data_IF_190531929349
#
_entry.id   IF_190531929349
#
_cell.length_a   1.000
_cell.length_b   1.000
_cell.length_c   1.000
_cell.angle_alpha   90.00
_cell.angle_beta   90.00
_cell.angle_gamma   90.00
#
_symmetry.space_group_name_H-M   'P 1'
#
loop_
_entity.id
_entity.type
_entity.pdbx_description
1 polymer ?
2 water ?
#
# COMPACT_ATOMS: atom_id res chain seq x y z
N UNK A 1 -13.48 0.98 -5.62
CA UNK A 1 -13.84 -0.27 -6.29
C UNK A 1 -13.68 -1.46 -5.31
N UNK A 2 -14.64 -2.37 -5.34
CA UNK A 2 -14.57 -3.60 -4.57
C UNK A 2 -14.45 -4.80 -5.53
N UNK A 3 -14.45 -4.47 -6.83
CA UNK A 3 -14.39 -5.46 -7.91
C UNK A 3 -13.52 -5.06 -9.12
N UNK A 4 -13.12 -6.06 -9.88
CA UNK A 4 -12.26 -5.91 -11.08
C UNK A 4 -12.79 -5.12 -12.29
N UNK A 5 -14.07 -5.23 -12.61
CA UNK A 5 -14.65 -4.56 -13.78
C UNK A 5 -14.52 -3.04 -13.76
N UNK A 6 -14.25 -2.45 -14.93
CA UNK A 6 -14.08 -1.02 -15.04
C UNK A 6 -12.69 -0.53 -14.68
N UNK A 7 -11.91 -1.31 -13.96
CA UNK A 7 -10.55 -0.91 -13.65
C UNK A 7 -9.61 -1.17 -14.82
N UNK A 8 -8.70 -0.23 -15.05
CA UNK A 8 -7.63 -0.44 -16.01
C UNK A 8 -6.49 -1.26 -15.40
N UNK A 9 -6.23 -1.08 -14.11
CA UNK A 9 -5.17 -1.83 -13.45
C UNK A 9 -5.73 -3.17 -12.99
N UNK A 10 -5.88 -4.06 -13.95
CA UNK A 10 -6.47 -5.36 -13.73
C UNK A 10 -5.77 -6.51 -14.41
N UNK A 11 -5.62 -7.62 -13.71
CA UNK A 11 -4.98 -8.77 -14.25
C UNK A 11 -5.90 -9.99 -14.19
N UNK A 12 -5.66 -10.94 -15.05
CA UNK A 12 -6.43 -12.12 -15.10
C UNK A 12 -5.53 -13.32 -14.84
N UNK A 13 -5.91 -14.15 -13.91
CA UNK A 13 -5.17 -15.37 -13.64
C UNK A 13 -6.11 -16.54 -13.86
N UNK A 14 -5.53 -17.69 -14.15
CA UNK A 14 -6.27 -18.92 -14.40
C UNK A 14 -6.01 -19.91 -13.28
N UNK A 15 -7.08 -20.49 -12.74
CA UNK A 15 -6.94 -21.64 -11.89
C UNK A 15 -6.99 -22.85 -12.80
N UNK A 16 -5.84 -23.41 -13.18
CA UNK A 16 -5.84 -24.44 -14.21
C UNK A 16 -6.35 -25.74 -13.61
N UNK A 17 -6.63 -26.70 -14.47
CA UNK A 17 -7.11 -28.02 -14.06
C UNK A 17 -6.19 -28.66 -13.03
N UNK A 18 -6.79 -29.10 -11.91
CA UNK A 18 -6.03 -29.73 -10.85
C UNK A 18 -5.30 -28.79 -9.88
N UNK A 19 -5.20 -27.51 -10.17
CA UNK A 19 -4.49 -26.62 -9.26
C UNK A 19 -5.33 -26.38 -8.01
N UNK A 20 -4.72 -26.53 -6.82
CA UNK A 20 -5.41 -26.30 -5.56
C UNK A 20 -5.14 -24.93 -4.95
N UNK A 21 -4.23 -24.14 -5.52
CA UNK A 21 -4.04 -22.75 -5.10
C UNK A 21 -3.72 -21.92 -6.33
N UNK A 22 -3.84 -20.62 -6.16
CA UNK A 22 -3.39 -19.64 -7.15
C UNK A 22 -2.57 -18.59 -6.40
N UNK A 23 -1.40 -18.26 -6.92
CA UNK A 23 -0.53 -17.26 -6.29
C UNK A 23 -0.81 -15.90 -6.91
N UNK A 24 -1.00 -14.88 -6.07
CA UNK A 24 -1.35 -13.55 -6.54
C UNK A 24 -0.50 -12.49 -5.85
N UNK A 25 -0.33 -11.37 -6.54
CA UNK A 25 0.29 -10.17 -6.01
C UNK A 25 -0.81 -9.11 -5.93
N UNK A 26 -1.07 -8.60 -4.74
CA UNK A 26 -2.11 -7.60 -4.56
C UNK A 26 -1.46 -6.23 -4.33
N UNK A 27 -1.67 -5.31 -5.25
CA UNK A 27 -1.21 -3.95 -5.09
C UNK A 27 -2.34 -3.07 -4.58
N UNK A 28 -1.98 -1.88 -4.14
CA UNK A 28 -2.96 -0.99 -3.55
C UNK A 28 -4.04 -0.56 -4.51
N UNK A 29 -3.72 -0.49 -5.80
CA UNK A 29 -4.58 0.14 -6.80
C UNK A 29 -4.88 -0.80 -7.97
N UNK A 30 -4.85 -2.10 -7.73
CA UNK A 30 -5.04 -3.08 -8.79
C UNK A 30 -6.06 -4.12 -8.34
N UNK A 31 -6.41 -5.02 -9.27
CA UNK A 31 -7.48 -5.97 -9.05
C UNK A 31 -7.16 -7.23 -9.85
N UNK A 32 -7.51 -8.40 -9.31
CA UNK A 32 -7.24 -9.67 -9.99
C UNK A 32 -8.57 -10.40 -10.22
N UNK A 33 -8.82 -10.77 -11.48
CA UNK A 33 -9.90 -11.68 -11.83
C UNK A 33 -9.30 -13.08 -11.97
N UNK A 34 -9.80 -14.03 -11.19
CA UNK A 34 -9.35 -15.42 -11.24
C UNK A 34 -10.47 -16.28 -11.82
N UNK A 35 -10.21 -16.90 -12.96
CA UNK A 35 -11.11 -17.87 -13.58
C UNK A 35 -10.56 -19.28 -13.39
N UNK A 36 -11.45 -20.22 -13.05
CA UNK A 36 -10.97 -21.57 -12.78
C UNK A 36 -12.04 -22.59 -13.11
N UNK A 37 -11.56 -23.76 -13.55
CA UNK A 37 -12.40 -24.86 -14.01
C UNK A 37 -13.41 -25.26 -12.94
N UNK A 38 -14.68 -25.35 -13.34
CA UNK A 38 -15.77 -25.77 -12.45
C UNK A 38 -15.81 -24.94 -11.16
N UNK A 39 -15.40 -23.69 -11.24
CA UNK A 39 -15.51 -22.77 -10.11
C UNK A 39 -16.10 -21.45 -10.57
N UNK A 40 -16.77 -20.71 -9.69
CA UNK A 40 -17.15 -19.34 -10.06
C UNK A 40 -15.90 -18.51 -10.26
N UNK A 41 -15.96 -17.59 -11.20
CA UNK A 41 -14.92 -16.58 -11.33
C UNK A 41 -14.96 -15.68 -10.09
N UNK A 42 -13.78 -15.29 -9.59
CA UNK A 42 -13.74 -14.39 -8.44
C UNK A 42 -12.76 -13.25 -8.73
N UNK A 43 -13.02 -12.10 -8.09
CA UNK A 43 -12.12 -10.95 -8.06
C UNK A 43 -11.55 -10.85 -6.65
N UNK A 44 -10.32 -10.45 -6.56
CA UNK A 44 -9.68 -10.19 -5.31
C UNK A 44 -8.79 -8.94 -5.41
N UNK A 45 -8.91 -8.07 -4.44
CA UNK A 45 -8.16 -6.84 -4.41
C UNK A 45 -7.94 -6.20 -3.04
N UNK A 46 -6.88 -5.43 -2.94
CA UNK A 46 -6.61 -4.71 -1.73
C UNK A 46 -7.61 -3.58 -1.70
N UNK A 47 -8.27 -3.40 -0.58
CA UNK A 47 -9.20 -2.32 -0.39
C UNK A 47 -8.52 -1.12 0.31
N UNK A 48 -7.80 -1.39 1.36
CA UNK A 48 -7.09 -0.39 2.14
C UNK A 48 -6.09 -1.00 3.06
N UNK A 49 -5.10 -0.21 3.41
CA UNK A 49 -4.09 -0.57 4.38
C UNK A 49 -3.93 0.60 5.32
N UNK A 50 -4.24 0.43 6.57
CA UNK A 50 -4.09 1.51 7.51
C UNK A 50 -3.40 1.11 8.77
N UNK A 51 -2.65 2.04 9.32
CA UNK A 51 -1.87 1.76 10.51
C UNK A 51 -2.21 2.83 11.55
N UNK A 52 -2.60 2.40 12.73
CA UNK A 52 -3.10 3.29 13.77
C UNK A 52 -2.11 3.35 14.93
N UNK A 53 -2.18 4.45 15.68
CA UNK A 53 -1.40 4.60 16.90
C UNK A 53 0.10 4.44 16.65
N UNK A 54 0.62 5.18 15.68
CA UNK A 54 2.06 5.20 15.50
C UNK A 54 2.74 5.72 16.76
N UNK A 55 3.92 5.19 17.08
CA UNK A 55 4.68 5.59 18.26
C UNK A 55 5.98 6.24 17.85
N UNK A 56 6.37 7.31 18.52
CA UNK A 56 7.65 7.96 18.22
C UNK A 56 8.82 7.08 18.59
N UNK A 57 9.84 7.08 17.77
CA UNK A 57 11.02 6.29 18.07
C UNK A 57 12.13 7.23 18.51
N UNK A 58 12.34 8.28 17.74
CA UNK A 58 13.38 9.24 18.03
C UNK A 58 13.29 10.40 17.05
N UNK A 59 13.87 11.54 17.41
CA UNK A 59 13.87 12.74 16.60
C UNK A 59 15.29 13.17 16.41
N UNK A 60 15.62 13.70 15.25
CA UNK A 60 16.96 14.15 14.97
C UNK A 60 16.99 15.63 14.61
N UNK A 61 18.11 16.29 14.88
CA UNK A 61 18.29 17.68 14.58
C UNK A 61 19.24 17.83 13.42
N UNK A 62 18.84 18.58 12.43
CA UNK A 62 19.67 18.73 11.23
C UNK A 62 20.03 20.18 10.95
N UNK A 63 19.72 21.08 11.88
CA UNK A 63 20.28 22.43 11.89
C UNK A 63 20.20 22.95 13.32
N UNK A 64 21.36 23.27 13.89
CA UNK A 64 21.46 23.81 15.24
C UNK A 64 21.87 25.28 15.17
N UNK A 65 21.44 26.05 16.18
CA UNK A 65 21.96 27.39 16.43
C UNK A 65 22.58 27.41 17.82
N UNK A 66 23.68 28.16 17.96
CA UNK A 66 24.34 28.37 19.26
C UNK A 66 24.09 29.79 19.73
N UNK A 67 24.04 29.97 21.05
CA UNK A 67 23.80 31.28 21.63
C UNK A 67 24.34 31.30 23.06
N UNK A 68 24.49 32.51 23.60
CA UNK A 68 24.95 32.73 24.99
C UNK A 68 26.25 31.96 25.30
N UNK A 69 27.23 32.09 24.42
CA UNK A 69 28.52 31.45 24.59
C UNK A 69 29.31 32.23 25.64
N UNK A 70 29.89 31.51 26.63
CA UNK A 70 30.67 32.17 27.66
C UNK A 70 31.79 31.24 28.12
N UNK A 71 32.88 31.85 28.62
CA UNK A 71 34.04 31.13 29.12
C UNK A 71 34.49 31.70 30.46
N UNK A 72 34.62 30.83 31.43
CA UNK A 72 35.21 31.13 32.72
C UNK A 72 36.65 30.62 32.71
N UNK A 73 37.59 31.47 33.12
CA UNK A 73 39.01 31.15 33.02
C UNK A 73 39.74 31.46 34.32
N UNK A 74 40.78 30.69 34.61
CA UNK A 74 41.52 30.84 35.85
C UNK A 74 43.02 30.72 35.57
N UNK A 75 43.79 31.61 36.19
CA UNK A 75 45.25 31.53 36.13
C UNK A 75 45.78 30.34 36.92
N UNK A 76 47.02 29.91 36.65
CA UNK A 76 47.59 28.79 37.40
C UNK A 76 47.64 29.07 38.90
N UNK A 77 47.44 28.00 39.68
CA UNK A 77 47.30 27.94 41.14
C UNK A 77 46.01 28.55 41.67
N UNK A 78 45.23 29.25 40.84
CA UNK A 78 44.00 29.91 41.30
C UNK A 78 42.79 29.00 41.32
N UNK A 79 42.94 27.70 41.06
CA UNK A 79 41.83 26.76 41.09
C UNK A 79 41.28 26.47 39.70
N UNK A 80 40.48 25.40 39.61
CA UNK A 80 39.89 24.97 38.34
C UNK A 80 38.69 25.85 37.97
N UNK A 81 38.58 26.20 36.69
CA UNK A 81 37.46 26.97 36.22
C UNK A 81 36.20 26.12 36.06
N UNK A 82 35.10 26.64 36.53
CA UNK A 82 33.82 26.01 36.45
C UNK A 82 32.85 27.01 35.89
N UNK A 83 32.14 26.63 34.86
CA UNK A 83 31.18 27.52 34.30
C UNK A 83 29.84 27.23 34.97
N UNK A 84 29.21 28.22 35.57
CA UNK A 84 27.91 27.98 36.22
C UNK A 84 26.81 27.57 35.25
N UNK A 85 26.90 27.95 33.97
CA UNK A 85 25.96 27.45 32.98
C UNK A 85 25.95 25.93 32.92
N UNK A 86 26.86 25.24 33.62
CA UNK A 86 26.81 23.79 33.66
C UNK A 86 25.56 23.27 34.35
N UNK A 87 24.84 24.15 35.07
CA UNK A 87 23.60 23.72 35.71
C UNK A 87 22.47 23.56 34.70
N UNK A 88 22.37 24.46 33.73
CA UNK A 88 21.27 24.49 32.76
C UNK A 88 21.47 23.44 31.67
N UNK A 89 20.47 22.55 31.51
CA UNK A 89 20.61 21.38 30.64
C UNK A 89 20.66 21.72 29.15
N UNK A 90 20.15 22.88 28.74
CA UNK A 90 20.25 23.25 27.34
C UNK A 90 21.63 23.77 26.94
N UNK A 91 22.60 23.81 27.86
CA UNK A 91 23.95 24.25 27.54
C UNK A 91 24.87 23.04 27.38
N UNK A 92 25.69 23.09 26.34
CA UNK A 92 26.77 22.14 26.14
C UNK A 92 28.05 22.80 26.64
N UNK A 93 28.80 22.08 27.45
CA UNK A 93 29.95 22.66 28.15
C UNK A 93 31.20 21.85 27.87
N UNK A 94 32.32 22.54 27.80
CA UNK A 94 33.59 21.91 27.45
C UNK A 94 34.69 22.54 28.29
N UNK A 95 35.37 21.69 29.07
CA UNK A 95 36.51 22.02 29.92
C UNK A 95 37.81 22.05 29.11
N UNK A 96 38.74 22.90 29.51
CA UNK A 96 39.98 22.95 28.76
C UNK A 96 41.15 23.45 29.59
N UNK A 97 42.35 23.19 29.08
CA UNK A 97 43.62 23.71 29.61
C UNK A 97 44.14 24.75 28.63
N UNK A 98 44.74 25.83 29.15
CA UNK A 98 45.30 26.89 28.31
C UNK A 98 46.69 27.27 28.81
N UNK A 99 47.48 27.88 27.93
CA UNK A 99 48.82 28.33 28.30
C UNK A 99 48.68 29.75 28.83
N UNK A 100 49.16 29.97 30.03
CA UNK A 100 49.07 31.26 30.70
C UNK A 100 50.40 31.87 31.13
N UNK A 101 50.43 33.17 31.21
CA UNK A 101 51.61 33.91 31.57
C UNK A 101 51.38 35.38 31.74
N UNK A 102 52.45 36.14 31.90
CA UNK A 102 52.36 37.57 32.09
C UNK A 102 51.60 38.26 30.97
N UNK A 103 51.87 37.84 29.76
CA UNK A 103 51.29 38.37 28.56
C UNK A 103 49.80 38.25 28.51
N UNK A 104 49.27 37.20 29.08
CA UNK A 104 47.85 37.04 29.13
C UNK A 104 47.25 37.32 30.50
N UNK A 105 47.95 38.17 31.28
CA UNK A 105 47.49 38.72 32.54
C UNK A 105 47.69 37.87 33.79
N UNK A 106 48.43 36.77 33.65
CA UNK A 106 48.69 35.89 34.79
C UNK A 106 50.10 36.06 35.34
N UNK A 107 50.22 36.25 36.65
CA UNK A 107 51.52 36.44 37.28
C UNK A 107 52.47 35.27 37.09
N UNK A 108 51.95 34.05 37.23
CA UNK A 108 52.75 32.86 37.03
C UNK A 108 52.59 32.32 35.60
N UNK A 109 53.59 31.57 35.14
CA UNK A 109 53.56 30.89 33.85
C UNK A 109 53.16 29.43 34.08
N UNK A 110 52.28 28.93 33.23
CA UNK A 110 51.86 27.56 33.33
C UNK A 110 50.45 27.40 32.80
N UNK A 111 49.88 26.22 33.04
CA UNK A 111 48.56 25.87 32.54
C UNK A 111 47.48 26.54 33.37
N UNK A 112 46.63 27.33 32.70
CA UNK A 112 45.39 27.78 33.27
C UNK A 112 44.26 26.86 32.81
N UNK A 113 43.07 27.09 33.35
CA UNK A 113 41.94 26.28 32.94
C UNK A 113 40.86 27.18 32.39
N UNK A 114 40.02 26.61 31.53
CA UNK A 114 38.82 27.29 31.04
C UNK A 114 37.64 26.33 31.07
N UNK A 115 36.46 26.89 31.13
CA UNK A 115 35.22 26.12 31.03
C UNK A 115 34.28 26.97 30.21
N UNK A 116 33.97 26.49 29.00
CA UNK A 116 33.16 27.20 28.03
C UNK A 116 31.84 26.47 27.88
N UNK A 117 30.74 27.22 27.90
CA UNK A 117 29.41 26.68 27.70
C UNK A 117 28.71 27.48 26.62
N UNK A 118 27.71 26.86 25.99
CA UNK A 118 26.97 27.51 24.93
C UNK A 118 25.57 26.91 24.89
N UNK A 119 24.58 27.74 24.63
CA UNK A 119 23.20 27.27 24.65
C UNK A 119 22.89 26.56 23.34
N UNK A 120 22.39 25.33 23.45
CA UNK A 120 22.02 24.51 22.29
C UNK A 120 20.52 24.59 22.06
N UNK A 121 20.12 24.96 20.83
CA UNK A 121 18.72 24.89 20.42
C UNK A 121 18.64 24.26 19.03
N UNK A 122 17.72 23.33 18.85
CA UNK A 122 17.54 22.72 17.54
C UNK A 122 16.61 23.63 16.72
N UNK A 123 17.07 24.03 15.53
CA UNK A 123 16.25 24.82 14.60
C UNK A 123 15.30 23.94 13.81
N UNK A 124 15.84 22.89 13.18
CA UNK A 124 15.10 22.01 12.29
C UNK A 124 15.27 20.57 12.75
N UNK A 125 14.16 19.86 12.92
CA UNK A 125 14.23 18.49 13.35
C UNK A 125 13.32 17.62 12.49
N UNK A 126 13.65 16.32 12.47
CA UNK A 126 12.85 15.31 11.80
C UNK A 126 12.46 14.26 12.82
N UNK A 127 11.19 13.88 12.83
CA UNK A 127 10.73 12.86 13.75
C UNK A 127 10.58 11.54 13.03
N UNK A 128 10.99 10.45 13.68
CA UNK A 128 10.72 9.11 13.20
C UNK A 128 9.66 8.41 14.05
N UNK A 129 8.71 7.78 13.37
CA UNK A 129 7.64 7.05 14.05
C UNK A 129 7.58 5.63 13.52
N UNK A 130 7.17 4.72 14.39
CA UNK A 130 7.11 3.31 14.04
C UNK A 130 5.69 2.78 14.16
N UNK A 131 5.46 1.70 13.44
CA UNK A 131 4.15 1.05 13.36
C UNK A 131 4.26 -0.29 14.08
N UNK A 132 3.41 -0.51 15.09
CA UNK A 132 3.37 -1.82 15.72
C UNK A 132 2.62 -2.80 14.80
N UNK A 133 3.13 -4.03 14.63
CA UNK A 133 2.40 -5.00 13.78
C UNK A 133 0.98 -5.23 14.21
N UNK A 134 0.70 -5.14 15.51
CA UNK A 134 -0.67 -5.31 16.00
C UNK A 134 -1.59 -4.16 15.59
N UNK A 135 -1.05 -3.06 15.08
CA UNK A 135 -1.87 -1.92 14.69
C UNK A 135 -1.95 -1.76 13.17
N UNK A 136 -1.70 -2.82 12.41
CA UNK A 136 -1.77 -2.79 10.95
C UNK A 136 -2.92 -3.68 10.50
N UNK A 137 -3.80 -3.13 9.66
CA UNK A 137 -4.81 -3.95 9.01
C UNK A 137 -4.70 -3.80 7.49
N UNK A 138 -4.57 -4.93 6.80
CA UNK A 138 -4.69 -4.99 5.34
C UNK A 138 -6.10 -5.46 5.02
N UNK A 139 -6.90 -4.59 4.41
CA UNK A 139 -8.27 -4.92 4.05
C UNK A 139 -8.28 -5.43 2.61
N UNK A 140 -8.89 -6.59 2.42
CA UNK A 140 -8.92 -7.28 1.15
C UNK A 140 -10.38 -7.52 0.77
N UNK A 141 -10.74 -7.17 -0.46
CA UNK A 141 -12.08 -7.37 -0.96
C UNK A 141 -12.14 -8.56 -1.89
N UNK A 142 -13.20 -9.35 -1.72
CA UNK A 142 -13.50 -10.52 -2.55
C UNK A 142 -14.85 -10.30 -3.21
N UNK A 143 -14.95 -10.62 -4.50
CA UNK A 143 -16.19 -10.60 -5.25
C UNK A 143 -16.33 -11.91 -6.02
N UNK A 144 -17.52 -12.47 -5.99
CA UNK A 144 -17.86 -13.69 -6.70
C UNK A 144 -18.71 -13.33 -7.91
N UNK A 145 -18.36 -13.81 -9.09
CA UNK A 145 -19.12 -13.48 -10.27
C UNK A 145 -20.43 -14.28 -10.43
N UNK A 146 -21.36 -14.01 -9.53
CA UNK A 146 -22.68 -14.56 -9.51
C UNK A 146 -23.54 -13.71 -10.42
N UNK A 147 -24.83 -13.75 -10.30
CA UNK A 147 -25.66 -12.97 -11.21
C UNK A 147 -25.64 -11.52 -10.85
N UNK A 148 -25.29 -10.66 -11.79
CA UNK A 148 -25.33 -9.21 -11.57
C UNK A 148 -25.88 -8.54 -12.81
N UNK A 149 -26.26 -7.28 -12.63
CA UNK A 149 -26.66 -6.41 -13.73
C UNK A 149 -25.71 -5.24 -13.80
N UNK A 150 -25.87 -4.41 -14.84
CA UNK A 150 -25.05 -3.20 -14.89
C UNK A 150 -25.26 -2.32 -13.65
N UNK A 151 -26.48 -2.28 -13.09
CA UNK A 151 -26.73 -1.48 -11.89
C UNK A 151 -26.21 -2.12 -10.61
N UNK A 152 -26.30 -3.44 -10.47
CA UNK A 152 -25.95 -4.05 -9.21
C UNK A 152 -24.47 -4.40 -9.12
N UNK A 153 -23.79 -4.52 -10.26
CA UNK A 153 -22.45 -5.13 -10.28
C UNK A 153 -21.47 -4.35 -9.42
N UNK A 154 -21.50 -3.03 -9.51
CA UNK A 154 -20.60 -2.20 -8.71
C UNK A 154 -21.24 -1.63 -7.47
N UNK A 155 -22.38 -2.17 -7.06
CA UNK A 155 -23.06 -1.72 -5.85
C UNK A 155 -22.72 -2.66 -4.70
N UNK A 156 -21.91 -2.16 -3.75
CA UNK A 156 -21.46 -3.04 -2.66
C UNK A 156 -22.62 -3.57 -1.84
N UNK A 157 -23.57 -2.71 -1.47
CA UNK A 157 -24.68 -3.15 -0.62
C UNK A 157 -25.43 -4.30 -1.29
N UNK A 158 -25.71 -4.17 -2.57
CA UNK A 158 -26.40 -5.23 -3.31
C UNK A 158 -25.57 -6.51 -3.34
N UNK A 159 -24.26 -6.40 -3.59
CA UNK A 159 -23.42 -7.59 -3.70
C UNK A 159 -23.22 -8.26 -2.36
N UNK A 160 -22.93 -7.49 -1.31
CA UNK A 160 -22.93 -8.05 0.04
C UNK A 160 -24.24 -8.73 0.37
N UNK A 161 -25.37 -8.12 0.02
CA UNK A 161 -26.67 -8.71 0.31
C UNK A 161 -26.94 -10.00 -0.45
N UNK A 162 -26.37 -10.16 -1.64
CA UNK A 162 -26.45 -11.42 -2.37
C UNK A 162 -25.34 -12.41 -2.01
N UNK A 163 -24.55 -12.13 -0.97
CA UNK A 163 -23.43 -12.98 -0.59
C UNK A 163 -22.45 -13.16 -1.76
N UNK A 164 -22.32 -12.15 -2.60
CA UNK A 164 -21.37 -12.17 -3.70
C UNK A 164 -20.21 -11.21 -3.49
N UNK A 165 -20.18 -10.48 -2.37
CA UNK A 165 -19.00 -9.70 -2.02
C UNK A 165 -18.80 -9.72 -0.52
N UNK A 166 -17.58 -9.40 -0.12
CA UNK A 166 -17.26 -9.23 1.29
C UNK A 166 -15.86 -8.67 1.43
N UNK A 167 -15.49 -8.44 2.68
CA UNK A 167 -14.26 -7.75 3.01
C UNK A 167 -13.66 -8.49 4.20
N UNK A 168 -12.38 -8.83 4.12
CA UNK A 168 -11.75 -9.47 5.25
C UNK A 168 -10.43 -8.78 5.55
N UNK A 169 -9.94 -8.97 6.74
CA UNK A 169 -8.72 -8.36 7.18
C UNK A 169 -7.60 -9.33 7.37
N UNK A 170 -6.45 -8.93 6.88
CA UNK A 170 -5.26 -9.68 7.00
C UNK A 170 -4.40 -8.80 7.87
N UNK A 171 -3.64 -9.38 8.78
CA UNK A 171 -2.79 -8.61 9.65
C UNK A 171 -1.42 -9.21 9.69
N UNK A 172 -0.43 -8.38 10.16
CA UNK A 172 0.90 -8.96 10.20
C UNK A 172 0.94 -10.17 11.10
N UNK A 173 0.27 -10.11 12.23
CA UNK A 173 0.18 -11.23 13.15
C UNK A 173 -0.66 -12.41 12.70
N UNK A 174 -1.78 -12.13 12.02
CA UNK A 174 -2.70 -13.17 11.54
C UNK A 174 -2.82 -13.06 10.04
N UNK A 175 -1.74 -13.58 9.36
CA UNK A 175 -1.76 -13.41 7.93
C UNK A 175 -2.52 -14.43 7.11
N UNK A 176 -3.13 -15.38 7.79
CA UNK A 176 -3.85 -16.43 7.16
C UNK A 176 -5.31 -16.34 7.55
N UNK A 177 -6.19 -16.61 6.62
CA UNK A 177 -7.59 -16.57 6.92
C UNK A 177 -8.48 -17.40 6.00
N UNK A 178 -9.53 -17.98 6.51
CA UNK A 178 -10.45 -18.72 5.71
C UNK A 178 -11.67 -17.86 5.60
N UNK A 179 -12.10 -17.63 4.38
CA UNK A 179 -13.23 -16.80 4.11
C UNK A 179 -14.34 -17.58 3.48
N UNK A 180 -15.51 -17.52 4.06
CA UNK A 180 -16.65 -18.24 3.55
C UNK A 180 -17.02 -17.55 2.30
N UNK A 181 -17.61 -18.26 1.38
CA UNK A 181 -17.97 -17.66 0.12
C UNK A 181 -19.40 -17.98 -0.19
N UNK A 182 -20.29 -17.57 0.69
CA UNK A 182 -21.69 -17.87 0.48
C UNK A 182 -22.02 -19.31 0.17
N UNK A 183 -22.69 -19.49 -0.94
CA UNK A 183 -23.05 -20.82 -1.39
C UNK A 183 -21.96 -21.48 -2.22
N UNK A 184 -20.80 -20.86 -2.25
CA UNK A 184 -19.72 -21.39 -3.03
C UNK A 184 -18.61 -22.01 -2.25
N UNK A 185 -18.88 -22.39 -1.04
CA UNK A 185 -17.87 -22.97 -0.20
C UNK A 185 -17.00 -21.94 0.45
N UNK A 186 -15.71 -22.10 0.37
CA UNK A 186 -14.80 -21.19 0.99
C UNK A 186 -13.46 -21.18 0.35
N UNK A 187 -12.72 -20.12 0.63
CA UNK A 187 -11.32 -20.05 0.22
C UNK A 187 -10.48 -19.78 1.45
N UNK A 188 -9.19 -20.01 1.29
CA UNK A 188 -8.21 -19.72 2.32
C UNK A 188 -7.17 -18.81 1.68
N UNK A 189 -6.75 -17.81 2.43
CA UNK A 189 -5.86 -16.77 1.92
C UNK A 189 -4.73 -16.61 2.91
N UNK A 190 -3.52 -16.52 2.44
CA UNK A 190 -2.40 -16.28 3.30
C UNK A 190 -1.52 -15.27 2.61
N UNK A 191 -1.14 -14.19 3.27
CA UNK A 191 -0.33 -13.17 2.61
C UNK A 191 0.93 -12.75 3.31
N UNK A 192 1.87 -12.25 2.54
CA UNK A 192 3.08 -11.72 3.08
C UNK A 192 3.25 -10.32 2.53
N UNK A 193 3.34 -9.31 3.48
CA UNK A 193 3.54 -7.97 2.93
C UNK A 193 4.95 -7.78 2.42
N UNK A 194 5.08 -7.03 1.35
CA UNK A 194 6.37 -6.77 0.78
C UNK A 194 6.54 -5.32 0.42
N UNK A 195 7.79 -4.88 0.40
CA UNK A 195 8.14 -3.52 0.10
C UNK A 195 7.43 -2.53 1.01
N UNK A 196 6.80 -1.52 0.48
CA UNK A 196 6.18 -0.48 1.29
C UNK A 196 5.13 -0.95 2.27
N UNK A 197 4.66 -2.20 2.16
CA UNK A 197 3.65 -2.72 3.08
C UNK A 197 4.23 -3.56 4.20
N UNK A 198 5.54 -3.87 4.14
CA UNK A 198 6.22 -4.59 5.21
C UNK A 198 6.67 -3.57 6.27
N UNK A 199 5.73 -3.19 7.14
CA UNK A 199 6.00 -2.07 8.05
C UNK A 199 7.09 -2.37 9.06
N UNK A 200 7.49 -3.63 9.22
CA UNK A 200 8.64 -3.96 10.06
C UNK A 200 9.95 -3.40 9.49
N UNK A 201 9.99 -3.09 8.22
CA UNK A 201 11.22 -2.58 7.64
C UNK A 201 11.41 -1.07 7.61
N UNK A 202 10.40 -0.37 8.04
CA UNK A 202 10.38 1.06 7.95
C UNK A 202 9.87 1.83 9.15
N UNK A 203 10.13 3.13 9.10
CA UNK A 203 9.63 4.12 10.01
C UNK A 203 9.04 5.18 9.11
N UNK A 204 8.18 5.99 9.67
CA UNK A 204 7.65 7.14 8.99
C UNK A 204 8.44 8.32 9.55
N UNK A 205 9.12 9.04 8.68
CA UNK A 205 9.91 10.20 9.05
C UNK A 205 9.23 11.49 8.61
N UNK A 206 8.92 12.36 9.56
CA UNK A 206 8.31 13.66 9.27
C UNK A 206 9.40 14.72 9.17
N UNK A 207 9.57 15.28 7.97
CA UNK A 207 10.53 16.34 7.69
C UNK A 207 9.77 17.47 7.00
N UNK A 208 9.75 18.65 7.61
CA UNK A 208 9.13 19.80 6.97
C UNK A 208 7.64 19.63 6.83
N UNK A 209 7.13 19.80 5.61
CA UNK A 209 5.72 19.60 5.30
C UNK A 209 5.39 18.16 4.92
N UNK A 210 6.37 17.27 4.89
CA UNK A 210 6.16 15.97 4.29
C UNK A 210 6.40 14.84 5.29
N UNK A 211 5.92 13.64 4.94
CA UNK A 211 6.20 12.41 5.67
C UNK A 211 6.66 11.34 4.70
N UNK A 212 7.64 10.55 5.12
CA UNK A 212 8.25 9.57 4.23
C UNK A 212 8.39 8.24 4.92
N UNK A 213 8.17 7.18 4.14
CA UNK A 213 8.54 5.83 4.52
C UNK A 213 10.05 5.65 4.34
N UNK A 214 10.79 5.43 5.43
CA UNK A 214 12.25 5.36 5.37
C UNK A 214 12.74 4.06 6.00
N UNK A 215 13.85 3.54 5.46
CA UNK A 215 14.37 2.27 5.94
C UNK A 215 14.90 2.43 7.36
N UNK A 216 14.58 1.44 8.21
CA UNK A 216 14.92 1.55 9.63
C UNK A 216 16.42 1.67 9.87
N UNK A 217 17.22 0.88 9.15
CA UNK A 217 18.67 0.88 9.40
C UNK A 217 19.27 2.26 9.16
N UNK A 218 18.85 2.90 8.06
CA UNK A 218 19.36 4.22 7.71
C UNK A 218 18.96 5.27 8.73
N UNK A 219 17.69 5.26 9.16
CA UNK A 219 17.23 6.19 10.18
C UNK A 219 18.01 6.00 11.48
N UNK A 220 18.20 4.75 11.89
CA UNK A 220 18.86 4.49 13.16
C UNK A 220 20.33 4.91 13.15
N UNK A 221 20.98 4.82 12.00
CA UNK A 221 22.40 5.17 11.92
C UNK A 221 22.64 6.64 11.65
N UNK A 222 21.60 7.46 11.56
CA UNK A 222 21.82 8.88 11.28
C UNK A 222 22.66 9.49 12.39
N UNK A 223 23.81 10.08 12.02
CA UNK A 223 24.75 10.64 12.99
C UNK A 223 24.43 12.12 13.17
N UNK A 224 23.36 12.36 13.91
CA UNK A 224 22.86 13.69 14.22
C UNK A 224 22.46 13.70 15.69
N UNK A 225 22.35 14.87 16.30
CA UNK A 225 21.83 14.94 17.68
C UNK A 225 20.40 14.43 17.73
N UNK A 226 20.04 13.83 18.87
CA UNK A 226 18.76 13.15 18.94
C UNK A 226 18.11 13.29 20.32
N UNK A 227 16.79 13.07 20.34
CA UNK A 227 15.98 13.07 21.56
C UNK A 227 15.11 11.83 21.56
N UNK A 228 14.94 11.26 22.75
CA UNK A 228 14.04 10.16 23.03
C UNK A 228 12.62 10.70 23.08
N UNK A 229 11.61 9.87 22.92
CA UNK A 229 10.25 10.40 22.96
C UNK A 229 9.90 10.97 24.28
N UNK A 230 10.47 10.43 25.33
CA UNK A 230 10.32 10.94 26.67
C UNK A 230 11.69 11.47 27.20
N UNK A 231 11.69 12.45 28.12
CA UNK A 231 12.97 13.02 28.57
C UNK A 231 13.69 13.68 27.37
N UNK A 232 13.07 14.73 26.86
CA UNK A 232 13.55 15.39 25.69
C UNK A 232 14.57 16.51 26.05
N UNK A 233 15.82 16.14 25.99
CA UNK A 233 16.94 17.02 25.91
C UNK A 233 17.84 16.35 24.87
N UNK A 234 18.30 17.12 23.94
CA UNK A 234 19.16 16.64 22.95
C UNK A 234 20.43 15.95 23.40
N UNK A 235 20.65 14.79 22.82
CA UNK A 235 21.88 14.01 23.00
C UNK A 235 22.78 14.19 21.78
N UNK A 236 24.08 13.99 22.00
CA UNK A 236 25.07 14.10 20.94
C UNK A 236 24.99 15.48 20.28
N UNK A 237 24.73 16.48 21.09
CA UNK A 237 24.66 17.84 20.65
C UNK A 237 25.96 18.29 20.05
N UNK A 238 27.06 17.71 20.46
CA UNK A 238 28.36 18.07 19.98
C UNK A 238 28.48 17.97 18.46
N UNK A 239 27.72 17.08 17.84
CA UNK A 239 27.66 17.03 16.40
C UNK A 239 26.93 18.34 16.10
N UNK A 240 27.37 19.09 15.16
CA UNK A 240 26.77 20.36 14.77
C UNK A 240 27.32 21.50 15.60
N UNK A 241 28.18 21.24 16.58
CA UNK A 241 28.90 22.28 17.31
C UNK A 241 30.38 22.20 16.99
N UNK A 242 31.02 23.35 16.90
CA UNK A 242 32.46 23.43 16.73
C UNK A 242 32.98 24.34 17.83
N UNK A 243 33.62 23.75 18.85
CA UNK A 243 34.34 24.52 19.85
C UNK A 243 35.67 24.90 19.23
N UNK A 244 35.87 26.17 18.92
CA UNK A 244 37.11 26.63 18.31
C UNK A 244 38.29 26.68 19.25
N UNK A 245 39.52 26.68 18.73
CA UNK A 245 40.71 26.68 19.58
C UNK A 245 40.61 27.89 20.47
N UNK A 246 40.75 27.65 21.75
CA UNK A 246 40.62 28.69 22.74
C UNK A 246 41.79 29.58 22.93
N UNK A 247 41.48 30.80 23.27
CA UNK A 247 42.42 31.84 23.61
C UNK A 247 42.50 31.67 25.10
N UNK A 248 43.27 32.50 25.78
CA UNK A 248 43.42 32.36 27.23
C UNK A 248 42.17 32.50 28.06
N UNK A 249 41.36 33.48 27.76
CA UNK A 249 40.12 33.75 28.48
C UNK A 249 38.90 33.77 27.58
N UNK A 250 39.03 33.30 26.38
CA UNK A 250 37.87 33.22 25.57
C UNK A 250 37.89 32.05 24.65
N UNK A 251 36.69 31.65 24.29
CA UNK A 251 36.57 30.54 23.36
C UNK A 251 35.31 30.68 22.54
N UNK A 252 35.48 30.57 21.22
CA UNK A 252 34.39 30.69 20.26
C UNK A 252 33.71 29.33 20.05
N UNK A 253 32.38 29.33 20.02
CA UNK A 253 31.58 28.14 19.74
C UNK A 253 30.63 28.46 18.59
N UNK A 254 30.73 27.70 17.49
CA UNK A 254 29.93 27.95 16.30
C UNK A 254 29.12 26.70 15.93
N UNK A 255 27.91 26.92 15.40
CA UNK A 255 27.11 25.83 14.84
C UNK A 255 27.66 25.44 13.47
N UNK A 256 27.65 24.13 13.19
CA UNK A 256 27.93 23.70 11.83
C UNK A 256 26.77 24.08 10.91
N UNK A 257 27.00 23.97 9.61
CA UNK A 257 25.99 24.31 8.64
C UNK A 257 24.84 23.31 8.63
N UNK A 258 23.81 23.67 7.87
CA UNK A 258 22.61 22.83 7.88
C UNK A 258 22.87 21.53 7.14
N UNK A 259 22.34 20.44 7.68
CA UNK A 259 22.36 19.16 6.99
C UNK A 259 21.03 18.89 6.25
N UNK A 260 20.23 19.94 6.04
CA UNK A 260 18.94 19.77 5.40
C UNK A 260 19.09 19.29 3.96
N UNK A 261 20.05 19.87 3.22
CA UNK A 261 20.26 19.46 1.84
C UNK A 261 20.61 17.99 1.72
N UNK A 262 21.54 17.53 2.57
CA UNK A 262 21.88 16.10 2.61
C UNK A 262 20.67 15.25 2.97
N UNK A 263 19.81 15.78 3.84
CA UNK A 263 18.61 15.04 4.24
C UNK A 263 17.65 14.90 3.06
N UNK A 264 17.33 16.01 2.40
CA UNK A 264 16.44 15.98 1.25
C UNK A 264 16.96 15.03 0.18
N UNK A 265 18.28 15.05 -0.06
CA UNK A 265 18.84 14.12 -1.03
C UNK A 265 18.70 12.66 -0.56
N UNK A 266 18.72 12.42 0.75
CA UNK A 266 18.52 11.06 1.25
C UNK A 266 17.07 10.61 1.11
N UNK A 267 16.13 11.56 1.09
CA UNK A 267 14.71 11.27 1.04
C UNK A 267 14.17 11.30 -0.39
N UNK A 268 15.00 11.63 -1.37
CA UNK A 268 14.51 11.80 -2.73
C UNK A 268 13.89 10.51 -3.26
N UNK A 269 14.50 9.36 -2.94
CA UNK A 269 13.98 8.10 -3.44
C UNK A 269 12.78 7.55 -2.69
N UNK A 270 12.50 8.08 -1.50
CA UNK A 270 11.59 7.49 -0.53
C UNK A 270 10.14 7.82 -0.87
N UNK A 271 9.24 6.92 -0.52
CA UNK A 271 7.85 7.13 -0.80
C UNK A 271 7.19 8.02 0.21
N UNK A 272 6.58 9.13 -0.36
CA UNK A 272 5.90 10.04 0.56
C UNK A 272 4.61 9.47 1.06
N UNK A 273 4.19 9.85 2.24
CA UNK A 273 3.01 9.32 2.87
C UNK A 273 2.14 10.48 3.45
N UNK A 274 0.87 10.28 3.70
CA UNK A 274 0.11 11.36 4.24
C UNK A 274 -0.53 11.04 5.56
N UNK A 275 -0.59 12.05 6.42
CA UNK A 275 -1.21 12.06 7.75
C UNK A 275 -0.83 11.01 8.76
N UNK A 276 0.38 11.07 9.28
CA UNK A 276 0.84 10.05 10.18
C UNK A 276 0.33 10.03 11.62
N UNK A 277 -0.96 9.74 11.75
CA UNK A 277 -1.72 9.53 13.00
C UNK A 277 -2.63 8.30 12.85
N UNK A 278 -2.96 8.10 11.59
CA UNK A 278 -3.67 7.00 11.02
C UNK A 278 -3.21 7.12 9.60
N UNK A 279 -2.02 6.62 9.33
CA UNK A 279 -1.46 6.65 8.00
C UNK A 279 -2.08 5.62 7.05
N UNK A 280 -2.20 5.98 5.79
CA UNK A 280 -2.68 5.10 4.74
C UNK A 280 -1.47 4.65 3.93
N UNK A 281 -1.25 3.34 3.88
CA UNK A 281 -0.15 2.79 3.11
C UNK A 281 -0.65 2.43 1.72
N UNK A 282 -0.08 3.06 0.72
CA UNK A 282 -0.42 2.87 -0.69
C UNK A 282 0.58 1.99 -1.41
N UNK A 283 1.84 2.26 -1.19
CA UNK A 283 2.90 1.55 -1.83
C UNK A 283 3.27 0.22 -1.26
N UNK A 284 3.70 -0.68 -2.13
CA UNK A 284 4.11 -2.01 -1.77
C UNK A 284 3.06 -2.99 -2.24
N UNK A 285 3.17 -4.24 -1.83
CA UNK A 285 2.20 -5.22 -2.22
C UNK A 285 2.14 -6.40 -1.31
N UNK A 286 1.07 -7.15 -1.41
CA UNK A 286 0.96 -8.41 -0.68
C UNK A 286 1.18 -9.56 -1.66
N UNK A 287 1.97 -10.54 -1.23
CA UNK A 287 2.16 -11.78 -1.98
C UNK A 287 1.31 -12.85 -1.29
N UNK A 288 0.24 -13.29 -1.96
CA UNK A 288 -0.79 -14.10 -1.32
C UNK A 288 -0.96 -15.41 -2.06
N UNK A 289 -1.23 -16.48 -1.30
CA UNK A 289 -1.62 -17.77 -1.83
C UNK A 289 -3.10 -17.95 -1.53
N UNK A 290 -3.91 -18.02 -2.57
CA UNK A 290 -5.34 -18.25 -2.46
C UNK A 290 -5.58 -19.73 -2.69
N UNK A 291 -5.86 -20.45 -1.61
CA UNK A 291 -6.20 -21.87 -1.73
C UNK A 291 -7.67 -21.98 -2.11
N UNK A 292 -7.95 -22.83 -3.10
CA UNK A 292 -9.30 -22.86 -3.68
C UNK A 292 -9.87 -24.26 -3.81
N UNK A 293 -9.32 -25.25 -3.10
CA UNK A 293 -9.81 -26.63 -3.22
C UNK A 293 -11.24 -26.77 -2.71
N UNK A 294 -11.67 -25.89 -1.81
CA UNK A 294 -13.03 -25.89 -1.27
C UNK A 294 -13.90 -24.81 -1.89
N UNK A 295 -13.41 -24.11 -2.91
CA UNK A 295 -14.26 -23.23 -3.67
C UNK A 295 -15.02 -24.07 -4.67
N UNK A 296 -16.32 -23.85 -4.77
CA UNK A 296 -17.16 -24.76 -5.50
C UNK A 296 -18.28 -23.97 -6.15
N UNK A 297 -18.82 -24.52 -7.24
CA UNK A 297 -20.06 -23.95 -7.73
C UNK A 297 -21.19 -24.28 -6.76
N UNK A 298 -22.33 -23.64 -6.95
CA UNK A 298 -23.44 -23.78 -6.02
C UNK A 298 -24.05 -25.17 -6.13
N UNK A 299 -24.35 -25.79 -4.98
CA UNK A 299 -24.99 -27.10 -4.99
C UNK A 299 -26.34 -27.09 -5.68
N UNK A 300 -27.10 -26.01 -5.50
CA UNK A 300 -28.37 -25.82 -6.21
C UNK A 300 -28.08 -25.37 -7.63
N UNK A 301 -28.43 -26.20 -8.61
CA UNK A 301 -28.21 -25.96 -10.03
C UNK A 301 -29.55 -25.79 -10.74
N UNK A 302 -29.49 -25.13 -11.90
CA UNK A 302 -30.68 -24.73 -12.64
C UNK A 302 -30.72 -25.37 -14.00
N UNK A 303 -31.92 -25.39 -14.58
CA UNK A 303 -32.06 -25.65 -16.00
C UNK A 303 -31.86 -24.39 -16.82
N UNK A 304 -31.90 -24.58 -18.13
CA UNK A 304 -31.68 -23.51 -19.08
C UNK A 304 -32.90 -22.59 -19.15
N UNK A 305 -32.68 -21.31 -19.44
CA UNK A 305 -33.75 -20.37 -19.60
C UNK A 305 -34.38 -20.67 -20.95
N UNK A 306 -35.70 -20.71 -21.01
CA UNK A 306 -36.38 -21.02 -22.26
C UNK A 306 -36.90 -19.88 -23.09
N UNK A 307 -37.23 -18.79 -22.45
CA UNK A 307 -37.76 -17.62 -23.12
C UNK A 307 -36.71 -16.79 -23.79
N UNK A 308 -37.14 -15.81 -24.55
CA UNK A 308 -36.26 -14.94 -25.30
C UNK A 308 -35.49 -13.88 -24.53
N UNK A 309 -34.30 -13.56 -25.04
CA UNK A 309 -33.42 -12.52 -24.53
C UNK A 309 -33.31 -11.38 -25.53
N UNK A 310 -32.95 -10.20 -25.03
CA UNK A 310 -32.52 -9.09 -25.87
C UNK A 310 -31.25 -8.52 -25.27
N UNK A 311 -30.52 -7.76 -26.08
CA UNK A 311 -29.36 -7.02 -25.60
C UNK A 311 -29.84 -5.70 -24.98
N UNK A 312 -29.79 -5.61 -23.65
CA UNK A 312 -30.07 -4.33 -23.01
C UNK A 312 -28.92 -3.36 -23.21
N UNK A 313 -27.69 -3.87 -23.27
CA UNK A 313 -26.50 -3.10 -23.63
C UNK A 313 -25.66 -3.91 -24.60
N UNK A 314 -25.29 -3.29 -25.73
CA UNK A 314 -24.50 -4.00 -26.73
C UNK A 314 -23.09 -4.27 -26.20
N UNK A 315 -22.42 -5.28 -26.74
CA UNK A 315 -21.06 -5.59 -26.30
C UNK A 315 -20.16 -4.37 -26.34
N UNK A 316 -19.39 -4.18 -25.26
CA UNK A 316 -18.40 -3.11 -25.16
C UNK A 316 -17.02 -3.68 -24.86
N UNK A 317 -16.01 -3.09 -25.47
CA UNK A 317 -14.63 -3.43 -25.23
C UNK A 317 -14.22 -2.93 -23.85
N UNK A 318 -13.68 -3.80 -23.00
CA UNK A 318 -13.22 -3.37 -21.67
C UNK A 318 -11.80 -2.84 -21.68
N UNK A 319 -11.08 -2.96 -22.79
CA UNK A 319 -9.67 -2.66 -22.84
C UNK A 319 -8.76 -3.81 -22.46
N UNK A 320 -9.31 -4.95 -22.05
CA UNK A 320 -8.49 -6.09 -21.60
C UNK A 320 -8.65 -7.30 -22.50
N UNK A 321 -9.06 -7.11 -23.75
CA UNK A 321 -9.34 -8.27 -24.57
C UNK A 321 -10.61 -8.99 -24.22
N UNK A 322 -11.44 -8.40 -23.37
CA UNK A 322 -12.74 -8.97 -23.04
C UNK A 322 -13.83 -8.00 -23.46
N UNK A 323 -15.03 -8.53 -23.57
CA UNK A 323 -16.19 -7.72 -23.94
C UNK A 323 -17.24 -7.96 -22.88
N UNK A 324 -17.99 -6.91 -22.57
CA UNK A 324 -19.06 -7.00 -21.60
C UNK A 324 -20.37 -6.56 -22.27
N UNK A 325 -21.46 -7.20 -21.90
CA UNK A 325 -22.76 -6.87 -22.45
C UNK A 325 -23.78 -7.05 -21.35
N UNK A 326 -25.01 -6.62 -21.63
CA UNK A 326 -26.12 -6.79 -20.69
C UNK A 326 -27.31 -7.36 -21.44
N UNK A 327 -27.81 -8.50 -20.97
CA UNK A 327 -29.03 -9.10 -21.47
C UNK A 327 -30.21 -8.70 -20.60
N UNK A 328 -31.38 -8.72 -21.20
CA UNK A 328 -32.66 -8.56 -20.51
C UNK A 328 -33.48 -9.79 -20.87
N UNK A 329 -34.07 -10.44 -19.87
CA UNK A 329 -34.73 -11.71 -20.05
C UNK A 329 -36.23 -11.54 -19.92
N UNK A 330 -36.97 -12.01 -20.91
CA UNK A 330 -38.43 -11.81 -20.86
C UNK A 330 -39.08 -12.79 -19.90
N UNK A 331 -38.59 -14.00 -19.83
CA UNK A 331 -39.17 -15.03 -19.03
C UNK A 331 -39.20 -14.87 -17.55
N UNK A 332 -40.16 -15.53 -16.96
CA UNK A 332 -40.47 -15.54 -15.54
C UNK A 332 -40.09 -16.86 -14.90
N UNK A 333 -39.34 -17.67 -15.63
CA UNK A 333 -38.98 -19.01 -15.16
C UNK A 333 -37.68 -19.15 -14.41
N UNK A 334 -37.14 -18.04 -13.99
CA UNK A 334 -35.90 -18.01 -13.26
C UNK A 334 -36.03 -18.47 -11.84
N UNK A 335 -34.90 -18.81 -11.10
CA UNK A 335 -33.60 -18.64 -11.76
C UNK A 335 -33.28 -19.67 -12.84
N UNK A 336 -32.58 -19.29 -13.89
CA UNK A 336 -32.26 -20.23 -14.93
C UNK A 336 -30.95 -19.89 -15.57
N UNK A 337 -30.30 -20.86 -16.18
CA UNK A 337 -29.02 -20.69 -16.83
C UNK A 337 -29.15 -20.04 -18.20
N UNK A 338 -28.34 -19.05 -18.51
CA UNK A 338 -28.43 -18.37 -19.79
C UNK A 338 -27.76 -19.09 -20.96
N UNK A 339 -28.56 -19.28 -22.09
CA UNK A 339 -27.90 -19.98 -23.19
C UNK A 339 -27.07 -19.08 -24.08
N UNK A 340 -25.90 -18.71 -23.60
CA UNK A 340 -25.03 -17.76 -24.30
C UNK A 340 -23.70 -18.43 -24.62
N UNK A 341 -23.17 -18.12 -25.78
CA UNK A 341 -21.91 -18.70 -26.23
C UNK A 341 -21.30 -17.78 -27.28
N UNK A 342 -20.05 -18.07 -27.61
CA UNK A 342 -19.30 -17.41 -28.67
C UNK A 342 -18.99 -18.46 -29.72
N UNK A 343 -19.24 -18.13 -30.99
CA UNK A 343 -19.03 -19.07 -32.09
C UNK A 343 -18.27 -18.38 -33.22
N UNK A 344 -17.62 -19.20 -34.06
CA UNK A 344 -16.93 -18.66 -35.23
C UNK A 344 -17.91 -18.30 -36.34
N UNK A 345 -18.96 -19.11 -36.51
CA UNK A 345 -19.90 -18.93 -37.61
C UNK A 345 -21.30 -19.19 -37.10
N UNK A 346 -22.24 -18.42 -37.61
CA UNK A 346 -23.63 -18.73 -37.31
C UNK A 346 -24.08 -20.04 -37.94
N UNK A 347 -23.26 -20.61 -38.81
CA UNK A 347 -23.56 -21.88 -39.42
C UNK A 347 -22.91 -23.00 -38.67
N UNK A 348 -22.06 -22.69 -37.72
CA UNK A 348 -21.44 -23.70 -36.92
C UNK A 348 -21.42 -23.16 -35.52
N UNK A 349 -22.20 -23.73 -34.64
CA UNK A 349 -22.34 -23.22 -33.32
C UNK A 349 -21.47 -23.82 -32.26
N UNK A 350 -20.33 -24.33 -32.66
CA UNK A 350 -19.44 -24.91 -31.70
C UNK A 350 -18.86 -23.79 -30.86
N UNK A 351 -19.03 -23.96 -29.49
CA UNK A 351 -18.53 -22.87 -28.68
C UNK A 351 -17.04 -22.71 -28.68
N UNK A 352 -16.62 -21.48 -28.70
CA UNK A 352 -15.24 -21.14 -28.64
C UNK A 352 -15.14 -19.98 -27.66
N UNK A 353 -13.94 -19.55 -27.38
CA UNK A 353 -13.76 -18.45 -26.47
C UNK A 353 -14.04 -18.89 -25.08
N UNK A 354 -14.24 -17.93 -24.19
CA UNK A 354 -14.36 -18.22 -22.77
C UNK A 354 -15.26 -17.19 -22.08
N UNK A 355 -16.01 -17.62 -21.10
CA UNK A 355 -16.82 -16.73 -20.36
C UNK A 355 -16.05 -16.30 -19.12
N UNK A 356 -15.94 -15.00 -18.94
CA UNK A 356 -15.38 -14.48 -17.74
C UNK A 356 -16.41 -14.64 -16.63
N UNK A 357 -17.65 -14.30 -16.94
CA UNK A 357 -18.78 -14.46 -16.05
C UNK A 357 -19.21 -15.90 -16.27
N UNK A 358 -18.58 -16.79 -15.56
CA UNK A 358 -18.83 -18.20 -15.71
C UNK A 358 -20.21 -18.60 -15.29
N UNK A 359 -20.78 -19.53 -16.04
CA UNK A 359 -22.10 -20.04 -15.73
C UNK A 359 -23.12 -18.92 -15.56
N UNK A 360 -23.24 -18.03 -16.61
CA UNK A 360 -24.19 -16.94 -16.42
C UNK A 360 -25.62 -17.37 -16.20
N UNK A 361 -26.32 -16.69 -15.30
CA UNK A 361 -27.69 -17.08 -15.01
C UNK A 361 -28.54 -15.87 -14.64
N UNK A 362 -29.85 -16.03 -14.84
CA UNK A 362 -30.84 -15.11 -14.30
C UNK A 362 -31.11 -15.51 -12.87
N UNK A 363 -30.94 -14.57 -11.94
CA UNK A 363 -31.15 -14.91 -10.53
C UNK A 363 -32.61 -14.83 -10.14
N UNK A 364 -33.36 -13.99 -10.84
CA UNK A 364 -34.68 -13.58 -10.40
C UNK A 364 -35.75 -14.47 -10.99
N UNK A 365 -36.81 -14.68 -10.22
CA UNK A 365 -38.01 -15.29 -10.77
C UNK A 365 -38.86 -14.29 -11.53
N UNK A 366 -38.65 -12.98 -11.34
CA UNK A 366 -39.46 -11.98 -11.99
C UNK A 366 -38.97 -11.70 -13.40
N UNK A 367 -39.88 -11.17 -14.23
CA UNK A 367 -39.61 -10.96 -15.65
C UNK A 367 -38.81 -9.68 -15.88
N UNK A 368 -38.21 -9.60 -17.08
CA UNK A 368 -37.41 -8.45 -17.52
C UNK A 368 -36.17 -8.26 -16.66
N UNK A 369 -35.60 -9.35 -16.14
CA UNK A 369 -34.37 -9.23 -15.37
C UNK A 369 -33.21 -8.86 -16.27
N UNK A 370 -32.21 -8.17 -15.71
CA UNK A 370 -31.03 -7.79 -16.45
C UNK A 370 -29.81 -8.52 -15.90
N UNK A 371 -28.99 -9.06 -16.80
CA UNK A 371 -27.82 -9.84 -16.44
C UNK A 371 -26.63 -9.34 -17.26
N UNK A 372 -25.62 -8.85 -16.56
CA UNK A 372 -24.33 -8.52 -17.16
C UNK A 372 -23.54 -9.79 -17.44
N UNK A 373 -22.86 -9.82 -18.58
CA UNK A 373 -21.98 -10.93 -18.93
C UNK A 373 -20.69 -10.41 -19.54
N UNK A 374 -19.57 -10.82 -18.99
CA UNK A 374 -18.25 -10.51 -19.52
C UNK A 374 -17.67 -11.78 -20.11
N UNK A 375 -17.03 -11.67 -21.27
CA UNK A 375 -16.51 -12.83 -21.97
C UNK A 375 -15.24 -12.47 -22.73
N UNK A 376 -14.40 -13.48 -22.97
CA UNK A 376 -13.19 -13.30 -23.76
C UNK A 376 -13.39 -13.94 -25.13
N UNK A 377 -13.57 -13.16 -26.18
CA UNK A 377 -13.73 -13.74 -27.51
C UNK A 377 -12.38 -14.10 -28.10
N UNK A 378 -12.36 -14.95 -29.13
CA UNK A 378 -11.07 -15.29 -29.74
C UNK A 378 -10.58 -14.11 -30.55
N UNK A 379 -9.31 -14.18 -30.93
CA UNK A 379 -8.78 -13.26 -31.94
C UNK A 379 -9.57 -13.41 -33.24
N UNK A 380 -9.83 -12.29 -33.91
CA UNK A 380 -10.54 -12.33 -35.17
C UNK A 380 -12.04 -12.10 -35.07
N UNK A 381 -12.79 -12.60 -36.04
CA UNK A 381 -14.23 -12.42 -36.06
C UNK A 381 -14.93 -13.54 -35.30
N UNK A 382 -16.00 -13.18 -34.60
CA UNK A 382 -16.81 -14.15 -33.90
C UNK A 382 -18.21 -13.60 -33.73
N UNK A 383 -19.10 -14.42 -33.18
CA UNK A 383 -20.47 -14.04 -32.89
C UNK A 383 -20.77 -14.39 -31.46
N UNK A 384 -21.36 -13.44 -30.73
CA UNK A 384 -22.02 -13.72 -29.47
C UNK A 384 -23.45 -14.11 -29.77
N UNK A 385 -23.83 -15.33 -29.41
CA UNK A 385 -25.17 -15.82 -29.72
C UNK A 385 -25.86 -16.20 -28.42
N UNK A 386 -27.09 -15.78 -28.30
CA UNK A 386 -27.91 -16.08 -27.18
C UNK A 386 -29.18 -16.75 -27.66
N UNK A 387 -29.49 -17.89 -27.10
CA UNK A 387 -30.68 -18.61 -27.47
C UNK A 387 -30.58 -19.48 -28.68
N UNK A 388 -31.66 -20.16 -28.98
CA UNK A 388 -31.69 -21.09 -30.09
C UNK A 388 -32.86 -20.93 -30.98
N UNK A 389 -32.76 -21.45 -32.19
CA UNK A 389 -33.91 -21.37 -33.07
C UNK A 389 -34.33 -19.95 -33.35
N UNK A 390 -35.64 -19.72 -33.33
CA UNK A 390 -36.19 -18.40 -33.64
C UNK A 390 -36.19 -17.45 -32.46
N UNK A 391 -35.71 -17.89 -31.29
CA UNK A 391 -35.41 -17.00 -30.18
C UNK A 391 -33.98 -16.49 -30.21
N UNK A 392 -33.20 -16.92 -31.19
CA UNK A 392 -31.77 -16.61 -31.20
C UNK A 392 -31.55 -15.14 -31.51
N UNK A 393 -30.68 -14.50 -30.72
CA UNK A 393 -30.12 -13.20 -31.07
C UNK A 393 -28.61 -13.39 -31.17
N UNK A 394 -27.97 -12.50 -31.92
CA UNK A 394 -26.53 -12.60 -31.99
C UNK A 394 -25.94 -11.23 -32.29
N UNK A 395 -24.64 -11.12 -32.07
CA UNK A 395 -23.94 -9.87 -32.28
C UNK A 395 -22.54 -10.22 -32.75
N UNK A 396 -22.15 -9.65 -33.88
CA UNK A 396 -20.82 -9.91 -34.40
C UNK A 396 -19.79 -9.15 -33.58
N UNK A 397 -18.60 -9.72 -33.48
CA UNK A 397 -17.50 -9.09 -32.76
C UNK A 397 -16.19 -9.38 -33.49
N UNK A 398 -15.32 -8.36 -33.55
CA UNK A 398 -13.96 -8.52 -34.07
C UNK A 398 -12.95 -8.09 -33.02
N UNK A 399 -11.97 -8.96 -32.77
CA UNK A 399 -10.91 -8.71 -31.80
C UNK A 399 -9.57 -8.69 -32.54
N UNK A 400 -8.84 -7.61 -32.41
CA UNK A 400 -7.54 -7.50 -33.01
C UNK A 400 -6.55 -8.35 -32.27
N UNK A 401 -5.48 -8.72 -32.92
CA UNK A 401 -4.48 -9.52 -32.27
C UNK A 401 -4.21 -10.87 -32.87
N UNK A 402 -3.23 -11.53 -32.31
CA UNK A 402 -2.77 -12.81 -32.76
C UNK A 402 -2.29 -13.64 -31.59
N UNK A 403 -2.18 -14.94 -31.82
CA UNK A 403 -1.79 -15.93 -30.84
C UNK A 403 -0.29 -16.09 -30.71
N UNK A 404 0.45 -15.31 -31.47
CA UNK A 404 1.91 -15.40 -31.47
C UNK A 404 2.53 -15.11 -30.13
N UNK A 405 1.95 -14.18 -29.41
CA UNK A 405 2.40 -13.79 -28.10
C UNK A 405 2.59 -12.31 -27.87
N UNK A 406 1.93 -11.82 -26.84
CA UNK A 406 1.89 -10.44 -26.43
C UNK A 406 3.15 -9.90 -25.79
N UNK A 407 3.57 -8.71 -26.21
CA UNK A 407 4.70 -8.05 -25.61
C UNK A 407 4.16 -7.53 -24.29
N UNK A 408 5.00 -7.32 -23.28
CA UNK A 408 4.47 -6.90 -22.05
C UNK A 408 5.41 -5.84 -21.61
N UNK A 409 4.92 -4.99 -20.73
CA UNK A 409 5.65 -3.92 -20.10
C UNK A 409 5.25 -3.99 -18.65
N UNK A 410 5.88 -4.87 -17.91
CA UNK A 410 5.57 -5.04 -16.52
C UNK A 410 6.34 -4.01 -15.71
N UNK A 411 5.72 -3.54 -14.64
CA UNK A 411 6.27 -2.57 -13.70
C UNK A 411 6.32 -3.14 -12.31
#
# INVERSE_FOLDING_TARGET
MFNCLGMSNRDFLEGVSGATWVDVVLEGDSCITIMAKDKPTIDIKMMETEATNLAEVRSYCYLATVSDVSTVSNCPTTGEAHNPKRAEDTYVCKSGVTDRGWGNGCGLFGKGSIDTCANFTCSLKAMGRMIQPENVKYEVGIFIHGSTSSDTHGNYSSQLGASQAGRFTITPNSPAITVKMGDYGEISVECEPRNGLNTEAYYIMSVGTKHFLVHREWFNDLALPWTSPASSNWRNREILLEFEEPHATKQSVVALGSQEGALHQALAGAVPVSFSGSVKLTSGHLKCRVKMEKLTLKGTTYGMCTEKFSFAKNPADTGHGTVVLELQYTGSDGPCKIPISIVASLSDLTPIGRMVTANPYVASSEANAKVLVEMEPPFGDSYIVVGRGDKQINHHWHKAGSSIGKAHHHHHH
#
